data_IF_960723096982
#
_entry.id   IF_960723096982
#
_cell.length_a   1.000
_cell.length_b   1.000
_cell.length_c   1.000
_cell.angle_alpha   90.00
_cell.angle_beta   90.00
_cell.angle_gamma   90.00
#
_symmetry.space_group_name_H-M   'P 1'
#
loop_
_entity.id
_entity.type
_entity.pdbx_description
1 polymer ?
#
# COMPACT_ATOMS: atom_id res chain seq x y z
N UNK A 1 -23.23 21.54 25.57
CA UNK A 1 -21.60 21.54 25.18
C UNK A 1 -21.08 20.63 25.17
N UNK A 2 -20.56 19.97 24.07
CA UNK A 2 -19.97 18.14 23.47
C UNK A 2 -19.04 17.44 24.20
N UNK A 3 -19.55 16.09 24.26
CA UNK A 3 -19.13 14.88 24.66
C UNK A 3 -17.37 14.96 24.25
N UNK A 4 -16.93 14.76 24.73
CA UNK A 4 -15.45 14.52 24.56
C UNK A 4 -14.54 13.60 25.81
N UNK A 5 -15.79 13.09 26.63
CA UNK A 5 -15.23 12.03 27.59
C UNK A 5 -13.93 10.58 26.93
N UNK A 6 -13.28 10.65 26.19
CA UNK A 6 -12.15 9.62 25.85
C UNK A 6 -12.33 8.59 26.78
N UNK A 7 -13.03 7.95 26.12
CA UNK A 7 -12.94 5.99 26.78
C UNK A 7 -11.65 5.63 27.00
N UNK A 8 -11.29 5.61 28.24
CA UNK A 8 -9.40 5.42 27.88
C UNK A 8 -9.95 3.78 28.33
N UNK A 9 -9.72 2.62 27.39
CA UNK A 9 -9.67 1.86 27.44
C UNK A 9 -8.85 1.02 28.37
N UNK A 10 -9.12 0.80 29.76
CA UNK A 10 -8.51 -0.24 30.48
C UNK A 10 -7.78 -1.46 30.04
N UNK A 11 -6.64 -0.55 29.64
CA UNK A 11 -6.29 -2.35 29.10
C UNK A 11 -5.51 -3.19 30.26
N UNK A 12 -6.34 -3.57 31.32
CA UNK A 12 -5.71 -4.52 32.27
C UNK A 12 -5.38 -6.36 31.48
N UNK A 13 -4.00 -6.60 31.99
CA UNK A 13 -3.31 -7.59 32.12
C UNK A 13 -3.69 -8.92 31.69
N UNK A 14 -5.19 -9.44 31.80
CA UNK A 14 -5.73 -10.27 30.84
C UNK A 14 -5.31 -10.28 29.37
N UNK A 15 -5.03 -9.33 28.66
CA UNK A 15 -5.01 -8.99 27.52
C UNK A 15 -3.42 -9.95 26.81
N UNK A 16 -2.42 -10.37 27.74
CA UNK A 16 -1.37 -11.11 27.20
C UNK A 16 -1.16 -12.34 27.02
N UNK A 17 -2.49 -13.40 27.51
CA UNK A 17 -2.63 -15.05 27.44
C UNK A 17 -3.40 -15.04 26.07
N UNK A 18 -5.12 -14.46 26.23
CA UNK A 18 -5.87 -14.75 25.46
C UNK A 18 -6.62 -13.31 24.65
N UNK A 19 -6.18 -12.48 25.01
CA UNK A 19 -6.50 -11.31 24.09
C UNK A 19 -5.34 -11.19 22.52
N UNK A 20 -4.42 -11.60 22.71
CA UNK A 20 -3.96 -11.92 21.06
C UNK A 20 -4.73 -13.38 20.16
N UNK A 21 -5.14 -13.95 20.84
CA UNK A 21 -6.12 -15.06 19.78
C UNK A 21 -6.79 -14.12 19.30
N UNK A 22 -7.44 -13.16 19.64
CA UNK A 22 -8.59 -12.36 18.96
C UNK A 22 -8.18 -11.03 18.02
N UNK A 23 -6.84 -10.25 18.82
CA UNK A 23 -6.73 -9.07 18.11
C UNK A 23 -5.55 -9.72 17.32
N UNK A 24 -5.02 -10.62 17.23
CA UNK A 24 -4.44 -11.30 15.30
C UNK A 24 -5.18 -11.12 14.96
N UNK A 25 -6.45 -11.82 14.54
CA UNK A 25 -7.55 -12.10 13.10
C UNK A 25 -7.86 -10.87 12.89
N UNK A 26 -8.06 -9.97 13.88
CA UNK A 26 -8.86 -8.69 13.85
C UNK A 26 -7.77 -7.69 13.30
N UNK A 27 -6.45 -7.85 13.49
CA UNK A 27 -5.38 -6.93 13.12
C UNK A 27 -5.14 -6.97 11.69
N UNK A 28 -5.49 -8.75 11.42
CA UNK A 28 -4.33 -9.40 10.22
C UNK A 28 -6.02 -9.05 9.40
N UNK A 29 -7.09 -8.97 9.35
CA UNK A 29 -8.40 -9.23 8.52
C UNK A 29 -7.63 -6.77 8.06
N UNK A 30 -7.93 -6.33 8.99
CA UNK A 30 -7.90 -5.22 8.97
C UNK A 30 -6.93 -4.49 8.02
N UNK A 31 -5.42 -5.02 8.30
CA UNK A 31 -4.33 -4.98 7.55
C UNK A 31 -4.85 -5.52 5.91
N UNK A 32 -5.20 -6.45 5.79
CA UNK A 32 -5.93 -7.12 4.46
C UNK A 32 -6.67 -6.00 3.68
N UNK A 33 -7.99 -5.69 4.99
CA UNK A 33 -8.66 -4.49 3.76
C UNK A 33 -7.78 -3.16 3.87
N UNK A 34 -7.11 -2.71 4.59
CA UNK A 34 -6.29 -1.76 3.85
C UNK A 34 -5.09 -2.15 3.03
N UNK A 35 -3.99 -3.14 2.87
CA UNK A 35 -3.25 -3.61 1.44
C UNK A 35 -4.07 -3.77 0.52
N UNK A 36 -5.51 -4.46 0.24
CA UNK A 36 -6.29 -4.55 -0.66
C UNK A 36 -6.89 -2.96 -1.48
N UNK A 37 -7.04 -1.94 -0.75
CA UNK A 37 -7.61 -0.39 -0.88
C UNK A 37 -6.41 0.28 -1.34
N UNK A 38 -5.64 -0.23 -0.76
CA UNK A 38 -4.06 0.92 -1.37
C UNK A 38 -3.48 -0.03 -2.72
N UNK A 39 -3.61 -1.50 -2.71
CA UNK A 39 -3.37 -2.01 -3.79
C UNK A 39 -4.64 -1.55 -4.85
N UNK A 40 -5.75 -1.29 -5.36
CA UNK A 40 -6.53 -0.98 -6.07
C UNK A 40 -6.53 0.71 -6.18
N UNK A 41 -6.09 1.61 -4.49
CA UNK A 41 -5.79 2.84 -5.48
C UNK A 41 -4.44 3.22 -5.91
N UNK A 42 -3.35 2.20 -5.78
CA UNK A 42 -1.99 2.54 -6.44
C UNK A 42 -2.53 2.09 -8.34
N UNK A 43 -3.30 1.11 -8.18
CA UNK A 43 -3.91 1.26 -9.67
C UNK A 43 -4.82 2.15 -9.92
N UNK A 44 -5.46 3.01 -9.30
CA UNK A 44 -6.04 4.13 -9.47
C UNK A 44 -5.58 5.51 -9.73
N UNK A 45 -4.12 5.39 -9.35
CA UNK A 45 -3.02 6.57 -9.93
C UNK A 45 -2.72 6.67 -11.03
N UNK A 46 -3.49 5.54 -11.97
CA UNK A 46 -3.04 4.81 -13.14
C UNK A 46 -2.59 5.39 -14.43
N UNK A 47 -1.75 6.52 -14.45
CA UNK A 47 -1.31 6.75 -15.98
C UNK A 47 0.19 6.53 -15.93
N UNK A 48 0.62 7.38 -14.48
CA UNK A 48 2.28 7.25 -14.49
C UNK A 48 2.54 5.94 -14.02
N UNK A 49 2.19 5.09 -12.56
CA UNK A 49 2.22 3.74 -11.96
C UNK A 49 2.12 3.10 -13.50
N UNK A 50 0.91 2.98 -14.23
CA UNK A 50 0.71 2.04 -15.45
C UNK A 50 2.20 2.13 -16.16
N UNK A 51 1.89 3.59 -16.85
CA UNK A 51 3.47 3.85 -17.79
C UNK A 51 4.95 2.95 -17.59
N UNK A 52 4.91 3.34 -15.78
CA UNK A 52 6.71 2.66 -15.45
C UNK A 52 6.36 1.43 -15.16
N UNK A 53 5.06 1.02 -15.31
CA UNK A 53 5.25 -0.73 -14.55
C UNK A 53 5.42 -1.73 -15.87
N UNK A 54 4.78 -0.90 -17.15
CA UNK A 54 4.46 -1.27 -18.27
C UNK A 54 6.54 -1.30 -19.12
N UNK A 55 7.09 -0.12 -18.37
CA UNK A 55 8.05 0.16 -19.06
C UNK A 55 9.14 -0.67 -18.55
N UNK A 56 8.68 -1.03 -16.87
CA UNK A 56 9.79 -2.15 -16.29
C UNK A 56 9.39 -3.50 -16.76
N UNK A 57 8.53 -4.18 -17.15
CA UNK A 57 8.11 -5.28 -17.63
C UNK A 57 8.72 -5.67 -19.51
N UNK A 58 9.00 -5.01 -20.23
CA UNK A 58 9.39 -5.13 -21.13
C UNK A 58 11.23 -4.75 -20.87
N UNK A 59 11.68 -3.94 -19.94
CA UNK A 59 13.45 -4.25 -19.89
C UNK A 59 13.36 -5.16 -19.36
N UNK A 60 12.40 -6.13 -18.33
CA UNK A 60 13.03 -7.73 -17.81
C UNK A 60 12.71 -8.53 -18.77
N UNK A 61 11.75 -8.81 -19.67
CA UNK A 61 11.34 -9.50 -21.12
C UNK A 61 13.01 -9.27 -22.19
N UNK A 62 13.56 -7.90 -21.73
CA UNK A 62 14.87 -7.73 -22.44
C UNK A 62 14.35 -7.34 -24.13
N UNK A 63 13.20 -6.67 -23.76
CA UNK A 63 12.54 -6.33 -25.44
C UNK A 63 13.28 -4.74 -25.59
N UNK A 64 13.81 -4.19 -24.55
CA UNK A 64 14.12 -2.58 -24.64
C UNK A 64 15.95 -2.83 -24.17
N UNK A 65 16.42 -1.72 -24.29
CA UNK A 65 17.82 -1.82 -23.80
C UNK A 65 17.79 -0.46 -22.79
N UNK A 66 19.00 -0.95 -22.11
CA UNK A 66 18.86 0.00 -20.94
C UNK A 66 18.99 1.73 -21.12
N UNK A 67 19.39 1.71 -22.04
CA UNK A 67 19.43 3.57 -22.39
C UNK A 67 17.74 3.85 -22.82
N UNK A 68 17.37 2.90 -23.48
CA UNK A 68 15.84 3.34 -24.00
C UNK A 68 15.20 3.79 -22.58
N UNK A 69 15.15 2.68 -21.88
CA UNK A 69 14.52 2.32 -20.60
C UNK A 69 14.64 4.04 -19.78
N UNK A 70 15.96 4.82 -19.66
CA UNK A 70 16.34 5.33 -19.02
C UNK A 70 15.79 6.99 -19.75
N UNK A 71 15.27 6.93 -20.93
CA UNK A 71 15.45 8.02 -21.82
C UNK A 71 13.59 8.22 -21.74
N UNK A 72 13.09 6.98 -21.60
CA UNK A 72 11.72 7.01 -21.16
C UNK A 72 11.01 7.14 -19.67
N UNK A 73 11.74 6.56 -18.97
CA UNK A 73 11.85 6.68 -17.62
C UNK A 73 11.80 8.40 -16.86
N UNK A 74 12.90 9.17 -17.96
CA UNK A 74 12.85 10.54 -17.55
C UNK A 74 11.65 11.08 -17.88
N UNK A 75 11.07 10.88 -19.25
CA UNK A 75 10.05 11.50 -20.31
C UNK A 75 8.97 11.48 -19.28
N UNK A 76 8.94 10.34 -18.49
CA UNK A 76 7.69 9.81 -17.49
C UNK A 76 7.51 10.48 -16.11
N UNK A 77 8.84 10.81 -15.76
CA UNK A 77 8.73 11.87 -14.75
C UNK A 77 8.83 12.98 -14.22
N UNK A 78 9.54 13.79 -15.69
CA UNK A 78 9.43 14.73 -16.08
C UNK A 78 8.31 15.44 -17.00
N UNK A 79 7.44 14.87 -16.93
CA UNK A 79 6.48 15.38 -17.76
C UNK A 79 5.30 15.63 -16.76
N UNK A 80 5.63 15.47 -15.58
CA UNK A 80 4.81 15.79 -14.35
C UNK A 80 5.47 17.01 -13.42
#
# INVERSE_FOLDING_TARGET
>A
MEDKEKKKKKYGAWHLGWGWYLAVPVLTVLSLALKRGINDVSDKTGLAGNALDILKERYVKGEIDKDEFDQKLKDITEAH
#
